data_IF_687359622141
#
_entry.id   IF_687359622141
#
_cell.length_a   1.000
_cell.length_b   1.000
_cell.length_c   1.000
_cell.angle_alpha   90.00
_cell.angle_beta   90.00
_cell.angle_gamma   90.00
#
_symmetry.space_group_name_H-M   'P 1'
#
loop_
_entity.id
_entity.type
_entity.pdbx_description
1 polymer ?
#
# COMPACT_ATOMS: atom_id res chain seq x y z
N UNK A 1 25.08 4.81 -8.45
CA UNK A 1 24.64 6.44 -7.96
C UNK A 1 25.08 7.56 -8.85
N UNK A 2 24.38 7.57 -10.13
CA UNK A 2 24.32 8.05 -11.15
C UNK A 2 22.90 8.72 -12.19
N UNK A 3 21.61 8.61 -11.34
CA UNK A 3 20.63 8.08 -11.92
C UNK A 3 19.41 9.59 -11.86
N UNK A 4 19.55 10.72 -10.70
CA UNK A 4 19.01 11.14 -10.39
C UNK A 4 19.81 13.38 -10.72
N UNK A 5 20.72 13.05 -11.28
CA UNK A 5 20.90 14.57 -11.81
C UNK A 5 20.13 14.84 -13.01
N UNK A 6 19.99 13.94 -13.74
CA UNK A 6 19.56 14.63 -15.83
C UNK A 6 18.33 14.96 -15.61
N UNK A 7 17.28 14.45 -14.57
CA UNK A 7 15.77 15.21 -14.68
C UNK A 7 15.55 16.66 -14.69
N UNK A 8 16.60 17.02 -13.65
CA UNK A 8 16.67 18.99 -13.03
C UNK A 8 17.13 19.45 -14.18
N UNK A 9 17.37 19.40 -15.11
CA UNK A 9 18.03 20.29 -16.48
C UNK A 9 16.99 20.30 -17.75
N UNK A 10 15.85 19.85 -17.47
CA UNK A 10 14.49 20.16 -18.59
C UNK A 10 13.80 21.15 -18.26
N UNK A 11 13.39 21.61 -17.02
CA UNK A 11 12.80 22.57 -16.47
C UNK A 11 13.40 23.72 -16.28
N UNK A 12 14.25 24.34 -17.12
CA UNK A 12 14.40 26.03 -17.34
C UNK A 12 14.33 26.70 -18.33
N UNK A 13 13.59 25.77 -19.39
CA UNK A 13 13.45 26.59 -20.60
C UNK A 13 11.59 26.78 -21.02
N UNK A 14 10.66 26.95 -20.11
CA UNK A 14 9.65 27.21 -20.45
C UNK A 14 8.73 28.66 -19.52
N UNK A 15 9.37 29.59 -19.15
CA UNK A 15 9.25 30.61 -18.87
C UNK A 15 9.24 32.17 -19.72
N UNK A 16 7.89 31.76 -20.47
CA UNK A 16 7.59 33.11 -21.45
C UNK A 16 6.14 32.27 -21.99
N UNK A 17 4.68 32.38 -21.06
CA UNK A 17 3.78 32.65 -21.46
C UNK A 17 2.79 31.95 -20.64
N UNK A 18 2.57 32.86 -19.64
CA UNK A 18 1.03 32.25 -19.01
C UNK A 18 0.25 30.99 -18.71
N UNK A 19 1.42 30.02 -18.44
CA UNK A 19 1.40 28.74 -18.16
C UNK A 19 1.67 28.09 -16.46
N UNK A 20 0.41 28.04 -15.92
CA UNK A 20 1.04 27.63 -14.60
C UNK A 20 1.85 26.90 -14.65
N UNK A 21 3.00 26.72 -13.93
CA UNK A 21 3.96 25.62 -13.80
C UNK A 21 3.42 24.65 -12.52
N UNK A 22 2.79 23.30 -13.67
CA UNK A 22 2.27 22.66 -12.70
C UNK A 22 3.41 21.77 -12.03
N UNK A 23 3.37 21.90 -11.00
CA UNK A 23 4.39 21.13 -10.17
C UNK A 23 4.37 19.95 -10.66
N UNK A 24 5.74 19.52 -11.21
CA UNK A 24 5.73 17.98 -11.17
C UNK A 24 4.90 16.67 -10.26
N UNK A 25 4.31 16.22 -10.71
CA UNK A 25 3.00 15.64 -9.96
C UNK A 25 4.43 14.48 -9.05
N UNK A 26 3.89 14.51 -8.15
CA UNK A 26 4.91 13.38 -6.97
C UNK A 26 3.67 12.21 -7.21
N UNK A 27 4.67 11.16 -7.08
CA UNK A 27 4.07 9.76 -7.42
C UNK A 27 4.72 8.93 -6.18
N UNK A 28 3.71 7.78 -6.06
CA UNK A 28 3.66 7.07 -4.63
C UNK A 28 3.11 5.49 -5.02
N UNK A 29 3.65 4.45 -4.79
CA UNK A 29 3.30 3.10 -4.59
C UNK A 29 2.34 2.96 -4.15
N UNK A 30 0.82 2.36 -4.07
CA UNK A 30 -0.30 1.68 -2.91
C UNK A 30 0.09 1.42 -2.02
N UNK A 31 1.28 0.65 -1.75
CA UNK A 31 2.24 0.20 -0.89
C UNK A 31 2.81 0.90 0.23
N UNK A 32 2.94 1.96 -0.49
CA UNK A 32 4.56 3.07 -0.44
C UNK A 32 3.82 3.82 0.48
N UNK A 33 4.82 5.13 1.06
CA UNK A 33 4.01 6.20 1.95
C UNK A 33 5.20 7.35 1.08
N UNK A 34 4.42 8.24 0.90
CA UNK A 34 4.43 9.95 0.36
C UNK A 34 4.85 10.12 1.47
N UNK A 35 6.33 10.86 1.02
CA UNK A 35 7.02 12.11 2.29
C UNK A 35 7.15 13.61 1.81
N UNK A 36 5.92 14.18 2.02
CA UNK A 36 6.16 15.85 1.79
C UNK A 36 7.45 16.31 2.27
N UNK A 37 7.74 17.33 1.44
CA UNK A 37 8.92 18.46 1.66
C UNK A 37 8.50 19.59 1.73
N UNK A 38 9.45 20.96 2.24
CA UNK A 38 8.79 21.97 1.85
C UNK A 38 8.61 22.92 0.57
N UNK A 39 9.54 22.28 -0.51
CA UNK A 39 9.42 22.39 -2.09
C UNK A 39 8.00 22.31 -2.43
N UNK A 40 7.15 21.09 -1.67
CA UNK A 40 6.41 20.94 -2.25
C UNK A 40 4.62 21.81 -1.74
N UNK A 41 5.11 22.87 -0.93
CA UNK A 41 4.08 23.95 -0.59
C UNK A 41 4.71 25.10 -0.69
N UNK A 42 5.74 25.10 -1.42
CA UNK A 42 6.40 26.36 -1.45
C UNK A 42 6.52 26.57 -3.22
N UNK A 43 6.23 28.30 -3.31
CA UNK A 43 6.79 28.83 -4.94
C UNK A 43 8.06 29.35 -4.88
N UNK A 44 8.18 30.47 -5.64
CA UNK A 44 9.66 31.08 -5.29
C UNK A 44 10.01 31.86 -3.85
N UNK A 45 8.75 31.85 -3.24
CA UNK A 45 8.77 32.31 -2.11
C UNK A 45 8.96 31.05 -0.88
N UNK A 46 9.55 31.35 0.16
CA UNK A 46 9.49 30.42 1.56
C UNK A 46 8.31 30.71 1.71
N UNK A 47 7.42 29.46 2.24
CA UNK A 47 6.48 29.76 3.25
C UNK A 47 7.10 29.70 4.75
N UNK A 48 5.94 30.58 5.65
CA UNK A 48 6.55 30.13 7.07
C UNK A 48 5.24 28.86 7.80
N UNK A 49 4.56 28.82 6.76
CA UNK A 49 3.56 27.34 7.07
C UNK A 49 2.51 27.41 5.82
N UNK A 50 1.22 26.22 6.66
CA UNK A 50 0.38 26.21 5.59
C UNK A 50 -0.97 26.10 6.40
N UNK A 51 -1.91 26.36 5.99
CA UNK A 51 -3.38 25.65 6.70
C UNK A 51 -4.27 24.77 5.23
N UNK A 52 -4.52 23.53 6.32
CA UNK A 52 -5.19 22.42 4.94
C UNK A 52 -6.09 22.97 4.91
N UNK A 53 -7.09 23.20 3.71
CA UNK A 53 -8.34 23.30 2.98
C UNK A 53 -8.94 22.25 2.65
N UNK A 54 -8.03 20.82 2.21
CA UNK A 54 -8.75 19.70 1.95
C UNK A 54 -7.70 18.98 2.14
N UNK A 55 -8.07 17.48 1.97
CA UNK A 55 -8.02 16.25 2.11
C UNK A 55 -8.38 14.94 1.38
N UNK A 56 -7.52 14.17 0.64
CA UNK A 56 -7.55 12.99 -0.03
C UNK A 56 -9.04 12.12 1.07
N UNK A 57 -10.10 11.86 0.48
CA UNK A 57 -11.18 10.62 0.75
C UNK A 57 -10.49 9.43 1.68
N UNK A 58 -11.00 9.05 2.73
CA UNK A 58 -10.51 7.68 3.51
C UNK A 58 -10.44 6.51 2.63
N UNK A 59 -11.45 6.86 1.28
CA UNK A 59 -10.83 5.50 0.37
C UNK A 59 -9.82 5.38 -0.32
N UNK A 60 -8.81 6.63 -0.22
CA UNK A 60 -7.86 6.74 -1.10
C UNK A 60 -6.85 6.63 -0.13
N UNK A 61 -6.94 7.36 1.11
CA UNK A 61 -5.93 7.83 1.78
C UNK A 61 -5.83 8.31 3.05
N UNK A 62 -4.32 8.62 3.32
CA UNK A 62 -4.38 9.25 5.15
C UNK A 62 -3.30 10.43 5.03
N UNK A 63 -3.28 11.52 5.44
CA UNK A 63 -1.98 11.72 5.47
C UNK A 63 -1.97 12.37 6.80
N UNK A 64 -0.45 12.32 7.25
CA UNK A 64 -0.58 11.85 8.84
C UNK A 64 0.79 13.33 9.28
N UNK A 65 0.61 13.77 10.53
CA UNK A 65 1.72 13.97 10.91
C UNK A 65 2.35 13.45 12.22
N UNK A 66 3.60 12.54 12.14
CA UNK A 66 3.71 11.73 13.36
C UNK A 66 2.90 10.72 13.05
N UNK A 67 1.95 10.57 14.09
CA UNK A 67 0.76 9.58 14.58
C UNK A 67 -0.55 10.01 14.69
N UNK A 68 -0.70 11.33 14.37
CA UNK A 68 -2.02 12.16 13.75
C UNK A 68 -2.33 12.41 12.48
N UNK A 69 -3.72 12.12 12.63
CA UNK A 69 -4.14 12.21 11.02
C UNK A 69 -4.56 13.68 11.10
N UNK A 70 -4.59 14.33 10.20
CA UNK A 70 -4.88 15.77 9.69
C UNK A 70 -6.00 15.91 9.44
N UNK A 71 -6.30 16.85 9.78
CA UNK A 71 -7.83 17.30 9.22
C UNK A 71 -7.72 19.03 8.44
N UNK A 72 -8.87 18.86 7.62
CA UNK A 72 -9.04 20.41 7.05
C UNK A 72 -9.36 21.13 8.37
N UNK A 73 -8.69 22.38 8.32
CA UNK A 73 -8.61 23.26 9.15
C UNK A 73 -7.00 23.17 10.50
N UNK A 74 -6.61 21.99 9.80
CA UNK A 74 -5.09 22.34 10.72
C UNK A 74 -4.53 23.30 9.91
N UNK A 75 -3.47 23.77 10.74
CA UNK A 75 -2.68 25.06 10.39
C UNK A 75 -1.58 24.44 11.00
N UNK A 76 -0.08 24.32 10.10
CA UNK A 76 1.35 23.84 10.55
C UNK A 76 2.16 24.58 10.05
N UNK A 77 3.17 24.92 11.10
CA UNK A 77 4.35 25.27 10.48
C UNK A 77 5.23 24.63 8.98
N UNK A 78 5.77 26.04 8.47
CA UNK A 78 6.79 24.86 7.31
C UNK A 78 7.48 23.51 7.67
N UNK A 79 8.42 23.87 8.57
CA UNK A 79 8.68 22.48 9.21
C UNK A 79 8.24 21.48 9.35
N UNK A 80 6.76 21.84 10.16
CA UNK A 80 6.00 20.48 10.33
C UNK A 80 5.49 19.84 9.01
N UNK A 81 4.84 20.59 7.85
CA UNK A 81 4.55 20.78 6.68
C UNK A 81 5.50 19.78 5.71
N UNK A 82 6.65 19.58 6.01
CA UNK A 82 7.97 18.54 5.45
C UNK A 82 8.14 17.67 6.21
N UNK A 83 7.35 17.56 7.26
CA UNK A 83 7.34 16.20 8.26
C UNK A 83 5.74 15.22 7.91
N UNK A 84 5.02 16.10 7.09
CA UNK A 84 3.94 15.27 6.45
C UNK A 84 4.08 13.55 5.93
N UNK A 85 3.22 13.01 5.97
CA UNK A 85 3.57 11.83 5.39
C UNK A 85 1.85 11.36 4.85
N UNK A 86 2.17 11.00 3.55
CA UNK A 86 0.66 10.36 3.26
C UNK A 86 1.09 9.10 2.50
N UNK A 87 -0.09 7.92 3.15
CA UNK A 87 -0.14 6.59 3.34
C UNK A 87 -1.49 6.46 2.21
N UNK A 88 -1.41 5.98 0.76
CA UNK A 88 -2.45 5.80 -0.04
C UNK A 88 -3.05 4.50 0.62
N UNK A 89 -3.97 3.92 0.25
CA UNK A 89 -4.45 2.89 0.12
C UNK A 89 -4.20 1.95 -0.49
N UNK A 90 -4.41 0.44 -0.40
CA UNK A 90 -4.17 -0.29 -1.55
C UNK A 90 -5.38 -0.32 -2.73
N UNK A 91 -4.27 -0.18 -4.14
CA UNK A 91 -5.79 -0.21 -4.84
C UNK A 91 -4.97 -0.70 -6.28
N UNK A 92 -5.72 -1.88 -6.90
CA UNK A 92 -5.29 -2.39 -8.34
C UNK A 92 -5.08 -1.40 -9.28
N UNK A 93 -6.04 -0.35 -9.45
CA UNK A 93 -5.83 1.01 -10.55
C UNK A 93 -5.01 2.03 -10.03
N UNK A 94 -4.42 3.02 -10.83
CA UNK A 94 -3.78 3.91 -10.85
C UNK A 94 -4.67 5.17 -10.33
N UNK A 95 -4.63 5.60 -9.22
CA UNK A 95 -5.67 6.85 -9.05
C UNK A 95 -4.84 8.11 -8.02
N UNK A 96 -5.41 9.11 -8.12
CA UNK A 96 -4.51 10.27 -7.76
C UNK A 96 -5.62 11.08 -6.38
N UNK A 97 -4.78 11.12 -5.12
CA UNK A 97 -4.64 12.19 -4.23
C UNK A 97 -4.79 13.71 -4.28
N UNK A 98 -5.30 14.22 -3.60
CA UNK A 98 -5.92 15.59 -3.83
C UNK A 98 -5.27 16.33 -2.53
N UNK A 99 -3.97 16.91 -2.03
CA UNK A 99 -4.22 17.74 -0.75
C UNK A 99 -4.28 19.55 -1.19
N UNK A 100 -5.31 20.18 -0.62
CA UNK A 100 -5.52 21.36 -0.88
C UNK A 100 -5.10 22.52 0.41
N UNK A 101 -4.33 23.31 0.02
CA UNK A 101 -3.84 23.98 1.08
C UNK A 101 -3.97 25.77 0.85
N UNK A 102 -4.02 26.49 1.97
CA UNK A 102 -3.65 27.80 2.18
C UNK A 102 -2.16 28.33 2.24
N UNK A 103 -1.62 28.17 1.78
CA UNK A 103 -0.04 29.33 2.09
C UNK A 103 -0.23 30.03 2.65
N UNK A 104 0.68 30.37 3.71
CA UNK A 104 0.93 31.30 4.59
C UNK A 104 2.65 31.68 4.61
N UNK A 105 2.67 32.77 4.43
CA UNK A 105 3.75 34.02 4.00
C UNK A 105 4.23 34.82 5.43
N UNK A 106 5.37 35.47 5.47
CA UNK A 106 6.11 35.97 6.41
C UNK A 106 4.95 37.31 6.32
N UNK A 107 4.72 38.25 5.13
CA UNK A 107 3.90 38.96 4.97
C UNK A 107 2.61 38.58 4.59
N UNK A 108 1.47 37.53 4.88
CA UNK A 108 0.71 37.55 4.49
C UNK A 108 -0.09 36.10 4.07
N UNK A 109 -1.09 36.11 3.32
CA UNK A 109 -1.53 34.59 3.00
C UNK A 109 -2.64 34.84 1.28
N UNK A 110 -1.83 34.15 0.75
CA UNK A 110 -1.68 33.81 -0.59
C UNK A 110 -3.42 32.93 -0.84
N UNK A 111 -3.85 33.37 -2.30
CA UNK A 111 -5.16 32.03 -3.24
C UNK A 111 -4.43 30.75 -2.24
N UNK A 112 -5.57 29.79 -2.02
CA UNK A 112 -5.46 28.12 -1.75
C UNK A 112 -5.20 27.60 -3.46
N UNK A 113 -4.13 26.50 -2.63
CA UNK A 113 -3.62 25.97 -3.67
C UNK A 113 -4.08 24.84 -3.57
N UNK A 114 -3.63 23.84 -4.49
CA UNK A 114 -3.71 21.94 -4.34
C UNK A 114 -2.43 21.49 -4.71
N UNK A 115 -2.24 20.08 -4.03
CA UNK A 115 -0.91 19.57 -4.60
C UNK A 115 -1.60 18.02 -4.54
N UNK A 116 -1.53 17.80 -6.27
CA UNK A 116 -1.80 16.32 -6.41
C UNK A 116 -0.79 14.96 -6.31
N UNK A 117 -1.08 14.26 -5.85
CA UNK A 117 -0.10 12.89 -5.56
C UNK A 117 -1.16 11.72 -6.79
N UNK A 118 0.27 11.23 -7.60
CA UNK A 118 -0.27 10.17 -8.38
C UNK A 118 0.11 8.91 -7.74
N UNK A 119 -0.81 8.09 -7.32
CA UNK A 119 -0.87 6.49 -7.12
C UNK A 119 -0.81 5.84 -7.62
N UNK A 120 0.25 4.77 -7.62
CA UNK A 120 0.40 3.75 -8.79
C UNK A 120 -0.33 2.44 -8.29
N UNK A 121 -1.23 1.96 -8.66
CA UNK A 121 -1.68 0.31 -8.41
C UNK A 121 -0.96 -0.54 -8.60
N UNK A 122 -1.25 -1.34 -8.01
CA UNK A 122 -0.54 -2.76 -7.93
C UNK A 122 -1.63 -4.07 -8.31
N UNK A 123 -1.13 -4.36 -9.57
CA UNK A 123 -2.38 -5.77 -9.62
C UNK A 123 -2.05 -6.86 -8.80
N UNK A 124 -3.40 -7.07 -7.87
CA UNK A 124 -3.19 -8.42 -7.12
C UNK A 124 -3.00 -9.40 -8.23
N UNK A 125 -1.74 -10.23 -7.16
CA UNK A 125 -2.22 -11.75 -8.08
C UNK A 125 -2.79 -13.09 -7.07
N UNK A 126 -3.51 -13.79 -7.49
CA UNK A 126 -4.10 -14.86 -7.16
C UNK A 126 -3.09 -15.43 -6.60
N UNK A 127 -2.86 -16.24 -5.43
CA UNK A 127 -2.23 -17.32 -4.43
C UNK A 127 -2.41 -18.31 -5.76
N UNK A 128 -1.09 -19.00 -5.30
CA UNK A 128 -0.36 -20.13 -6.19
C UNK A 128 -0.38 -21.41 -5.71
N UNK A 129 -1.54 -22.26 -6.06
CA UNK A 129 -0.94 -23.80 -4.75
C UNK A 129 -0.46 -25.10 -5.49
N UNK A 130 0.15 -25.31 -4.97
CA UNK A 130 0.96 -27.09 -5.60
C UNK A 130 0.26 -28.08 -5.00
N UNK A 131 0.15 -29.65 -5.71
CA UNK A 131 -0.43 -30.68 -5.43
C UNK A 131 0.65 -31.20 -4.41
N UNK A 132 0.87 -31.46 -3.37
CA UNK A 132 1.66 -31.88 -2.58
C UNK A 132 1.47 -33.37 -2.16
N UNK A 133 1.58 -34.37 -1.92
CA UNK A 133 1.89 -35.96 -1.16
C UNK A 133 2.59 -36.02 -0.01
N UNK A 134 1.47 -36.54 1.02
CA UNK A 134 2.05 -37.27 2.23
C UNK A 134 2.14 -38.92 2.63
N UNK A 135 2.94 -38.93 2.47
CA UNK A 135 2.95 -40.39 3.41
C UNK A 135 2.98 -41.27 4.55
N UNK A 136 2.01 -42.02 5.26
CA UNK A 136 2.24 -42.07 6.25
C UNK A 136 1.58 -43.67 6.56
N UNK A 137 1.76 -44.53 7.63
CA UNK A 137 1.51 -46.07 8.23
C UNK A 137 0.04 -45.81 9.04
N UNK A 138 -0.41 -47.60 8.51
CA UNK A 138 -1.74 -47.58 8.98
C UNK A 138 -1.79 -46.94 10.86
N UNK A 139 -3.33 -46.56 10.92
CA UNK A 139 -3.47 -45.66 12.26
C UNK A 139 -1.99 -44.75 12.77
N UNK A 140 -1.64 -44.08 11.94
CA UNK A 140 -0.27 -43.32 12.30
C UNK A 140 -0.91 -42.09 11.92
N UNK A 141 -0.91 -41.10 12.51
CA UNK A 141 -1.49 -39.57 12.15
C UNK A 141 0.00 -39.15 11.30
N UNK A 142 -0.33 -38.18 10.08
CA UNK A 142 1.11 -37.40 10.02
C UNK A 142 1.03 -36.01 9.99
N UNK A 143 1.98 -35.38 10.19
CA UNK A 143 1.82 -33.49 10.01
C UNK A 143 2.68 -33.30 8.47
N UNK A 144 1.55 -32.34 7.78
CA UNK A 144 2.07 -32.17 6.52
C UNK A 144 2.00 -29.73 6.34
N UNK A 145 2.27 -29.39 5.32
CA UNK A 145 2.12 -28.22 5.56
C UNK A 145 1.33 -27.41 3.68
N UNK A 146 0.63 -27.54 3.11
CA UNK A 146 0.23 -26.50 2.43
C UNK A 146 1.28 -26.10 1.35
N UNK A 147 1.59 -26.50 0.44
CA UNK A 147 1.97 -25.35 -0.81
C UNK A 147 1.70 -24.37 -1.30
N UNK A 148 1.25 -23.71 -0.84
CA UNK A 148 0.98 -22.08 -1.21
C UNK A 148 1.64 -20.87 -1.01
N UNK A 149 1.88 -20.48 -2.21
CA UNK A 149 2.61 -18.66 -1.95
C UNK A 149 1.65 -17.96 -2.70
N UNK A 150 1.61 -16.47 -2.14
CA UNK A 150 1.11 -15.48 -2.61
C UNK A 150 2.21 -14.60 -3.47
N UNK A 151 1.92 -13.93 -4.86
CA UNK A 151 2.91 -13.34 -5.24
C UNK A 151 3.93 -12.35 -4.95
N UNK A 152 2.71 -11.35 -4.15
CA UNK A 152 2.46 -10.29 -3.44
C UNK A 152 3.05 -10.38 -1.81
N UNK A 153 3.13 -11.58 -1.14
CA UNK A 153 3.30 -11.82 -0.14
C UNK A 153 2.22 -11.58 1.19
N UNK A 154 0.79 -11.32 0.47
CA UNK A 154 -0.10 -11.36 1.37
C UNK A 154 -0.62 -12.11 2.47
N UNK A 155 -1.41 -11.98 3.11
CA UNK A 155 -1.36 -12.67 4.38
C UNK A 155 -3.30 -13.72 3.52
N UNK A 156 -2.39 -15.10 3.30
CA UNK A 156 -3.53 -16.24 3.05
C UNK A 156 -4.41 -16.99 4.47
N UNK A 157 -5.95 -17.36 3.90
CA UNK A 157 -6.74 -17.67 4.83
C UNK A 157 -7.17 -18.81 4.07
N UNK A 158 -6.97 -20.36 4.80
CA UNK A 158 -7.26 -21.58 4.28
C UNK A 158 -8.12 -22.10 4.64
N UNK A 159 -9.39 -22.98 3.80
CA UNK A 159 -10.35 -23.69 4.27
C UNK A 159 -10.47 -24.64 3.29
N UNK A 160 -11.07 -25.92 4.06
CA UNK A 160 -11.48 -27.19 3.66
C UNK A 160 -12.39 -27.42 2.48
N UNK A 161 -12.34 -27.60 1.29
CA UNK A 161 -13.54 -27.85 0.34
C UNK A 161 -13.85 -29.13 0.07
N UNK A 162 -13.04 -30.16 0.55
CA UNK A 162 -12.95 -31.97 0.34
C UNK A 162 -12.78 -32.36 1.49
N UNK A 163 -13.45 -32.96 2.20
CA UNK A 163 -12.69 -33.78 3.02
C UNK A 163 -12.13 -35.25 2.49
N UNK A 164 -11.25 -35.82 3.29
CA UNK A 164 -10.89 -37.11 3.00
C UNK A 164 -11.86 -38.13 3.29
N UNK A 165 -11.72 -39.42 2.42
CA UNK A 165 -12.86 -40.42 2.97
C UNK A 165 -12.41 -41.32 3.85
N UNK A 166 -10.82 -41.67 3.65
CA UNK A 166 -10.43 -43.05 5.05
C UNK A 166 -9.77 -42.23 5.85
N UNK A 167 -9.91 -40.75 6.04
CA UNK A 167 -8.89 -40.31 7.60
C UNK A 167 -9.82 -38.84 7.60
N UNK A 168 -9.22 -38.34 8.48
CA UNK A 168 -9.83 -36.75 9.05
C UNK A 168 -8.27 -35.90 8.51
N UNK A 169 -9.06 -34.76 8.40
CA UNK A 169 -7.71 -33.79 8.27
C UNK A 169 -8.26 -32.36 9.28
N UNK A 170 -7.17 -31.89 9.99
CA UNK A 170 -7.32 -30.47 10.90
C UNK A 170 -6.13 -30.02 10.39
N UNK A 171 -6.86 -28.37 9.97
CA UNK A 171 -6.42 -27.40 9.25
C UNK A 171 -5.50 -26.47 10.28
N UNK A 172 -4.57 -25.75 10.29
CA UNK A 172 -4.12 -24.56 11.07
C UNK A 172 -4.25 -23.32 10.08
N UNK A 173 -4.36 -22.25 10.46
CA UNK A 173 -4.39 -20.90 9.85
C UNK A 173 -3.41 -20.46 9.22
N UNK A 174 -1.66 -21.00 9.73
CA UNK A 174 -0.59 -20.90 9.18
C UNK A 174 -0.26 -21.75 8.30
N UNK A 175 -1.31 -22.30 7.47
CA UNK A 175 -1.41 -23.67 6.28
C UNK A 175 -0.75 -24.79 6.94
N UNK A 176 -0.23 -25.23 8.14
CA UNK A 176 0.38 -26.80 8.46
C UNK A 176 -1.23 -27.48 8.38
N UNK A 177 -1.13 -28.40 8.64
CA UNK A 177 -2.38 -29.67 8.91
C UNK A 177 -1.88 -30.94 9.40
N UNK A 178 -2.68 -31.82 10.36
CA UNK A 178 -2.82 -32.95 10.58
C UNK A 178 -2.83 -33.84 9.86
N UNK A 179 -3.21 -35.08 8.94
CA UNK A 179 -3.87 -35.81 8.44
C UNK A 179 -4.18 -37.17 9.57
N UNK A 180 -5.20 -37.85 9.62
CA UNK A 180 -5.41 -38.87 11.19
C UNK A 180 -5.72 -39.78 10.30
N UNK A 181 -5.63 -41.60 9.71
CA UNK A 181 -6.17 -42.59 9.29
C UNK A 181 -7.37 -42.83 9.75
N UNK A 182 -8.29 -43.40 9.58
CA UNK A 182 -8.95 -43.14 10.42
C UNK A 182 -8.80 -45.17 10.47
N UNK A 183 -9.10 -45.62 11.70
CA UNK A 183 -8.96 -47.24 12.09
C UNK A 183 -8.66 -48.05 10.99
N UNK A 184 -7.51 -48.78 10.86
CA UNK A 184 -6.97 -50.01 9.90
C UNK A 184 -7.28 -49.37 8.30
N UNK A 185 -7.52 -48.19 7.97
CA UNK A 185 -7.56 -48.08 6.40
C UNK A 185 -6.22 -47.60 5.98
N UNK A 186 -6.29 -48.61 4.71
CA UNK A 186 -4.66 -48.34 3.84
C UNK A 186 -5.09 -47.90 2.40
N UNK A 187 -4.48 -47.27 1.95
CA UNK A 187 -4.34 -46.98 0.62
C UNK A 187 -4.79 -45.54 0.06
N UNK A 188 -4.63 -45.05 -0.98
CA UNK A 188 -4.78 -43.41 -0.99
C UNK A 188 -5.95 -42.60 -0.67
N UNK A 189 -5.70 -41.82 -0.48
CA UNK A 189 -6.59 -40.63 0.34
C UNK A 189 -6.48 -39.06 -0.36
N UNK A 190 -6.86 -38.36 -0.44
CA UNK A 190 -7.14 -36.63 -0.69
C UNK A 190 -7.77 -36.06 0.12
N UNK A 191 -7.70 -34.56 0.14
CA UNK A 191 -8.40 -33.18 0.87
C UNK A 191 -8.18 -32.50 -0.41
N UNK A 192 -9.19 -31.54 -0.39
CA UNK A 192 -9.36 -30.10 -1.45
C UNK A 192 -8.87 -29.14 -0.16
N UNK A 193 -8.36 -28.21 -0.36
CA UNK A 193 -8.66 -27.24 0.07
C UNK A 193 -8.63 -25.25 -1.20
N UNK A 194 -9.35 -24.25 -0.21
CA UNK A 194 -9.29 -22.86 -0.88
C UNK A 194 -8.02 -21.95 0.24
#
# INVERSE_FOLDING_TARGET
MFRNRLLALLLAVCCVAGLSCAAAAAEVDCDGVYCFSAEDFSGETPIAGICITSLPGKKVGSVMLGSRILVPGDVLTAEQAAQMTFSPRLTEQDETAEVGYLPIYPDGVEASAAMTIGIRGKENKPPVAEDSALETYKNLAADGKLKVADPEGEDMVYAIVRRPKRGTVTLQPDGSFTYTPKKNKVGIDSFTFT
#
